data_IF_445572570098
#
_entry.id   IF_445572570098
#
_cell.length_a   1.000
_cell.length_b   1.000
_cell.length_c   1.000
_cell.angle_alpha   90.00
_cell.angle_beta   90.00
_cell.angle_gamma   90.00
#
_symmetry.space_group_name_H-M   'P 1'
#
loop_
_entity.id
_entity.type
_entity.pdbx_description
1 polymer ?
#
# COMPACT_ATOMS: atom_id res chain seq x y z
N UNK A 1 -6.25 -22.76 10.93
CA UNK A 1 -7.23 -21.94 11.64
C UNK A 1 -8.23 -21.63 11.16
N UNK A 2 -9.55 -21.49 11.32
CA UNK A 2 -10.62 -21.55 10.36
C UNK A 2 -11.26 -20.23 10.29
N UNK A 3 -11.60 -19.68 9.03
CA UNK A 3 -11.83 -18.50 8.79
C UNK A 3 -13.26 -18.07 9.53
N UNK A 4 -13.36 -17.06 9.63
CA UNK A 4 -14.27 -15.88 10.31
C UNK A 4 -13.93 -15.40 12.06
N UNK A 5 -12.74 -16.06 12.76
CA UNK A 5 -12.34 -15.52 13.46
C UNK A 5 -11.46 -14.26 13.81
N UNK A 6 -12.41 -13.45 14.01
CA UNK A 6 -11.94 -12.32 14.97
C UNK A 6 -10.24 -11.44 14.78
N UNK A 7 -9.86 -12.79 15.85
CA UNK A 7 -8.24 -12.56 16.00
C UNK A 7 -7.64 -13.24 14.82
N UNK A 8 -8.55 -13.73 13.84
CA UNK A 8 -7.40 -14.63 12.79
C UNK A 8 -6.48 -14.01 12.32
N UNK A 9 -6.80 -13.09 11.46
CA UNK A 9 -5.77 -12.26 10.93
C UNK A 9 -4.57 -12.04 11.77
N UNK A 10 -4.93 -11.49 13.06
CA UNK A 10 -3.83 -10.96 13.37
C UNK A 10 -2.69 -11.69 14.30
N UNK A 11 -3.21 -13.06 14.29
CA UNK A 11 -2.73 -14.15 14.99
C UNK A 11 -1.90 -14.78 13.94
N UNK A 12 -2.45 -15.00 13.01
CA UNK A 12 -1.73 -15.61 11.54
C UNK A 12 -0.51 -14.58 11.48
N UNK A 13 -0.55 -13.02 11.34
CA UNK A 13 0.51 -12.12 10.81
C UNK A 13 1.50 -12.06 11.93
N UNK A 14 1.15 -12.28 13.33
CA UNK A 14 2.19 -12.54 13.73
C UNK A 14 3.52 -13.54 13.59
N UNK A 15 2.19 -14.78 13.79
CA UNK A 15 3.10 -15.97 13.27
C UNK A 15 4.09 -16.09 11.86
N UNK A 16 3.74 -15.69 10.91
CA UNK A 16 4.18 -15.28 9.92
C UNK A 16 5.44 -14.50 9.86
N UNK A 17 5.44 -13.40 10.75
CA UNK A 17 6.11 -12.36 11.13
C UNK A 17 7.56 -12.61 11.92
N UNK A 18 7.19 -13.99 13.03
CA UNK A 18 8.07 -14.42 13.88
C UNK A 18 8.93 -15.55 12.94
N UNK A 19 7.99 -16.44 11.87
CA UNK A 19 8.71 -17.27 11.18
C UNK A 19 9.86 -17.32 10.14
N UNK A 20 9.16 -16.06 9.65
CA UNK A 20 10.17 -15.48 8.78
C UNK A 20 11.24 -14.23 9.15
N UNK A 21 11.13 -13.83 10.69
CA UNK A 21 11.87 -12.98 10.92
C UNK A 21 13.64 -13.38 10.54
N UNK A 22 13.90 -14.10 10.15
CA UNK A 22 15.45 -14.39 9.93
C UNK A 22 15.52 -13.94 8.25
N UNK A 23 14.76 -13.72 7.58
CA UNK A 23 14.77 -13.08 6.25
C UNK A 23 14.20 -11.61 5.85
N UNK A 24 13.61 -10.97 7.65
CA UNK A 24 12.88 -9.67 7.00
C UNK A 24 13.37 -8.90 6.73
N UNK A 25 14.70 -8.25 6.71
CA UNK A 25 15.62 -7.42 5.37
C UNK A 25 15.35 -7.47 4.31
N UNK A 26 14.93 -8.59 3.86
CA UNK A 26 14.96 -8.48 2.47
C UNK A 26 12.88 -9.27 2.09
N UNK A 27 12.52 -9.65 2.78
CA UNK A 27 11.50 -10.66 2.45
C UNK A 27 10.61 -10.03 3.99
N UNK A 28 10.18 -8.98 4.17
CA UNK A 28 8.83 -8.40 5.25
C UNK A 28 7.65 -8.75 4.30
N UNK A 29 7.43 -9.49 5.81
CA UNK A 29 5.61 -9.99 6.09
C UNK A 29 4.77 -8.70 6.20
N UNK A 30 3.34 -8.69 5.69
CA UNK A 30 2.46 -8.05 6.24
C UNK A 30 1.10 -8.79 5.91
N UNK A 31 0.30 -9.34 6.85
CA UNK A 31 -0.73 -9.80 6.88
C UNK A 31 -0.46 -11.46 6.45
N UNK A 32 -1.18 -11.45 5.06
CA UNK A 32 -0.84 -12.61 4.51
C UNK A 32 0.58 -12.62 2.82
N UNK A 33 0.80 -11.07 3.24
CA UNK A 33 1.65 -11.17 1.71
C UNK A 33 2.81 -10.90 2.73
N UNK A 34 3.94 -11.63 1.52
CA UNK A 34 5.44 -11.62 1.42
C UNK A 34 6.06 -10.62 0.63
N UNK A 35 6.61 -9.85 1.05
CA UNK A 35 7.43 -9.02 0.00
C UNK A 35 8.56 -9.02 -0.46
N UNK A 36 9.40 -9.36 -1.30
CA UNK A 36 10.98 -9.61 -1.79
C UNK A 36 11.11 -8.75 -2.76
N UNK A 37 12.29 -7.64 -1.84
CA UNK A 37 13.12 -7.13 -2.64
C UNK A 37 14.49 -7.58 -2.27
N UNK A 38 15.16 -7.16 -3.72
CA UNK A 38 16.80 -7.38 -4.06
C UNK A 38 17.37 -6.26 -4.81
N UNK A 39 18.95 -6.47 -4.08
CA UNK A 39 19.50 -5.17 -4.61
C UNK A 39 21.18 -6.04 -5.53
N UNK A 40 21.62 -5.72 -6.17
CA UNK A 40 22.69 -6.41 -6.54
C UNK A 40 24.20 -5.97 -5.47
N UNK A 41 24.44 -6.71 -4.98
CA UNK A 41 25.60 -7.01 -4.04
C UNK A 41 26.90 -7.87 -4.33
N UNK A 42 28.10 -7.64 -3.72
CA UNK A 42 29.27 -8.39 -4.12
C UNK A 42 29.12 -9.23 -5.61
N UNK A 43 29.25 -7.84 -6.35
CA UNK A 43 29.24 -8.87 -7.89
C UNK A 43 27.98 -9.19 -8.48
N UNK A 44 26.83 -9.71 -7.50
CA UNK A 44 25.73 -10.53 -8.16
C UNK A 44 24.64 -9.46 -8.97
N UNK A 45 24.35 -9.96 -9.99
CA UNK A 45 23.18 -8.87 -10.43
C UNK A 45 21.87 -8.63 -9.37
N UNK A 46 20.95 -8.30 -9.73
CA UNK A 46 19.71 -7.68 -8.91
C UNK A 46 18.95 -9.50 -9.28
N UNK A 47 18.88 -9.73 -10.55
CA UNK A 47 18.18 -11.31 -10.25
C UNK A 47 18.63 -12.56 -9.82
N UNK A 48 20.22 -12.43 -9.95
CA UNK A 48 20.45 -13.53 -9.00
C UNK A 48 20.51 -13.72 -7.05
N UNK A 49 21.09 -12.16 -6.87
CA UNK A 49 20.25 -11.91 -5.81
C UNK A 49 18.67 -12.32 -5.64
N UNK A 50 17.95 -12.47 -6.15
CA UNK A 50 16.46 -12.38 -5.99
C UNK A 50 16.65 -13.73 -5.97
N UNK A 51 16.85 -14.71 -6.82
CA UNK A 51 16.80 -15.97 -6.81
C UNK A 51 17.40 -16.36 -5.67
N UNK A 52 18.67 -15.91 -4.64
CA UNK A 52 18.89 -16.39 -3.59
C UNK A 52 18.03 -16.28 -2.50
N UNK A 53 16.90 -14.89 -2.26
CA UNK A 53 16.46 -14.76 -1.89
C UNK A 53 14.93 -15.18 -1.36
N UNK A 54 14.91 -15.60 -3.24
CA UNK A 54 13.90 -16.35 -3.03
C UNK A 54 13.80 -18.11 -2.80
N UNK A 55 15.12 -19.08 -2.74
CA UNK A 55 15.84 -19.97 -2.27
C UNK A 55 15.95 -20.09 -0.87
N UNK A 56 16.05 -18.48 -0.29
CA UNK A 56 16.10 -18.82 1.12
C UNK A 56 14.72 -18.68 1.98
N UNK A 57 14.00 -18.07 1.33
CA UNK A 57 12.30 -17.77 1.82
C UNK A 57 12.16 -19.15 1.72
N UNK A 58 11.96 -19.33 1.03
CA UNK A 58 11.33 -20.98 0.24
C UNK A 58 11.67 -22.03 0.79
N UNK A 59 12.79 -22.07 1.17
CA UNK A 59 13.72 -23.14 2.60
C UNK A 59 12.61 -23.07 3.67
N UNK A 60 12.95 -21.90 4.14
CA UNK A 60 11.68 -21.96 5.85
C UNK A 60 10.32 -21.75 5.23
N UNK A 61 9.77 -21.18 4.35
CA UNK A 61 8.42 -21.72 4.48
C UNK A 61 7.92 -23.24 3.95
N UNK A 62 8.98 -23.96 3.47
CA UNK A 62 8.68 -25.29 3.59
C UNK A 62 8.98 -25.99 4.88
N UNK A 63 10.16 -25.50 5.82
CA UNK A 63 10.04 -26.05 6.53
C UNK A 63 9.33 -25.66 7.89
N UNK A 64 8.76 -24.68 8.07
CA UNK A 64 7.54 -24.23 8.69
C UNK A 64 6.14 -24.65 8.23
N UNK A 65 5.79 -25.31 7.04
CA UNK A 65 4.74 -25.75 6.34
C UNK A 65 4.14 -24.44 5.76
N UNK A 66 4.41 -23.35 5.44
CA UNK A 66 3.89 -22.43 5.08
C UNK A 66 3.56 -22.40 3.15
N UNK A 67 2.94 -22.23 3.19
CA UNK A 67 2.09 -22.19 1.45
C UNK A 67 1.61 -21.11 1.10
N UNK A 68 2.24 -20.63 0.05
CA UNK A 68 1.70 -19.66 -1.12
C UNK A 68 0.65 -20.16 -1.62
N UNK A 69 -0.67 -19.19 -2.50
CA UNK A 69 -1.29 -19.29 -3.52
C UNK A 69 -0.52 -18.76 -4.86
N UNK A 70 0.12 -19.86 -5.32
CA UNK A 70 0.91 -19.78 -6.88
C UNK A 70 -0.21 -18.32 -7.92
N UNK A 71 -1.54 -19.07 -7.78
CA UNK A 71 -2.36 -17.84 -8.73
C UNK A 71 -2.42 -16.44 -8.55
N UNK A 72 -2.04 -16.12 -7.16
CA UNK A 72 -1.55 -14.22 -6.82
C UNK A 72 -0.28 -14.35 -6.52
N UNK A 73 0.65 -15.08 -6.74
CA UNK A 73 1.73 -14.28 -6.63
C UNK A 73 2.97 -13.90 -7.84
N UNK A 74 3.33 -12.75 -7.42
CA UNK A 74 3.98 -12.13 -8.86
C UNK A 74 5.47 -12.14 -8.22
N UNK A 75 6.34 -12.57 -9.51
CA UNK A 75 7.52 -12.73 -9.30
C UNK A 75 8.39 -11.79 -10.44
N UNK A 76 9.37 -11.26 -10.05
CA UNK A 76 10.32 -10.61 -10.79
C UNK A 76 9.53 -9.40 -11.26
N UNK A 77 8.28 -8.83 -11.05
CA UNK A 77 7.94 -7.66 -11.42
C UNK A 77 9.63 -6.63 -11.21
N UNK A 78 9.46 -5.40 -12.31
CA UNK A 78 9.97 -4.57 -11.90
C UNK A 78 9.34 -3.47 -11.13
N UNK A 79 7.95 -3.51 -10.73
CA UNK A 79 7.07 -2.81 -10.22
C UNK A 79 5.85 -3.62 -9.60
N UNK A 80 5.21 -3.37 -8.54
CA UNK A 80 4.14 -4.63 -7.91
C UNK A 80 3.50 -3.66 -6.90
N UNK A 81 1.88 -3.66 -7.28
CA UNK A 81 1.04 -2.86 -6.79
C UNK A 81 1.09 -3.74 -4.86
N UNK A 82 0.82 -2.65 -3.81
CA UNK A 82 1.16 -3.05 -2.27
C UNK A 82 0.22 -2.54 -1.45
N UNK A 83 -0.81 -2.46 -1.01
CA UNK A 83 -1.73 -1.71 -0.32
C UNK A 83 -1.94 -0.41 -0.40
N UNK A 84 -2.40 -0.64 -2.35
CA UNK A 84 -2.80 0.46 -3.02
C UNK A 84 -1.87 1.61 -3.46
N UNK A 85 -0.84 1.04 -2.95
CA UNK A 85 0.81 2.02 -3.41
C UNK A 85 0.86 0.93 -4.81
N UNK A 86 2.31 1.89 -5.52
CA UNK A 86 2.62 1.13 -6.71
C UNK A 86 4.48 1.37 -6.01
N UNK A 87 4.89 -0.06 -6.24
CA UNK A 87 6.36 -0.43 -5.29
C UNK A 87 7.30 -0.61 -6.16
N UNK A 88 8.20 0.16 -6.75
CA UNK A 88 9.77 -0.31 -7.60
C UNK A 88 10.60 0.45 -7.43
N UNK A 89 11.35 0.39 -8.38
CA UNK A 89 13.06 0.79 -8.10
C UNK A 89 12.78 2.14 -7.80
N UNK A 90 11.82 3.02 -8.19
CA UNK A 90 11.70 4.11 -7.89
C UNK A 90 10.95 4.62 -6.68
N UNK A 91 10.95 4.03 -5.82
CA UNK A 91 10.42 4.09 -4.20
C UNK A 91 8.56 4.16 -4.51
N UNK A 92 7.96 4.18 -3.02
CA UNK A 92 7.19 4.09 -3.41
C UNK A 92 5.68 5.66 -4.32
N UNK A 93 5.29 4.70 -4.95
CA UNK A 93 4.30 5.55 -5.67
C UNK A 93 2.78 5.77 -5.85
N UNK A 94 1.94 6.75 -5.78
CA UNK A 94 0.47 6.41 -5.86
C UNK A 94 0.27 5.69 -7.19
N UNK A 95 -1.06 4.86 -6.91
CA UNK A 95 -1.47 3.81 -8.41
C UNK A 95 -2.01 5.36 -8.88
N UNK A 96 -1.72 5.05 -10.25
CA UNK A 96 -2.47 5.62 -10.87
C UNK A 96 -4.06 5.67 -11.17
N UNK A 97 -4.66 4.68 -10.78
CA UNK A 97 -5.88 3.96 -11.24
C UNK A 97 -6.67 5.60 -10.23
N UNK A 98 -6.11 5.55 -9.09
CA UNK A 98 -6.69 6.34 -7.77
C UNK A 98 -6.50 8.11 -7.78
N UNK A 99 -5.68 8.13 -8.36
CA UNK A 99 -4.94 9.33 -9.19
C UNK A 99 -5.97 9.93 -10.11
N UNK A 100 -6.59 9.13 -10.94
CA UNK A 100 -7.27 9.33 -12.17
C UNK A 100 -8.62 9.58 -11.87
N UNK A 101 -9.03 8.27 -10.56
CA UNK A 101 -10.33 9.04 -9.74
C UNK A 101 -10.57 9.99 -8.91
N UNK A 102 -9.76 11.17 -8.51
CA UNK A 102 -9.66 12.48 -7.98
C UNK A 102 -9.60 13.55 -8.88
N UNK A 103 -8.86 13.09 -10.04
CA UNK A 103 -8.98 14.36 -11.07
C UNK A 103 -10.32 14.09 -11.94
N UNK A 104 -10.60 12.77 -12.34
CA UNK A 104 -12.42 12.56 -12.99
C UNK A 104 -13.24 13.06 -12.10
N UNK A 105 -12.80 13.64 -10.73
CA UNK A 105 -14.15 13.60 -9.33
C UNK A 105 -15.00 14.99 -9.75
N UNK A 106 -16.10 14.70 -9.92
CA UNK A 106 -17.27 15.62 -10.19
C UNK A 106 -17.19 16.92 -8.99
N UNK A 107 -16.85 18.06 -9.46
CA UNK A 107 -17.28 19.23 -8.96
C UNK A 107 -18.36 18.62 -7.62
N UNK A 108 -17.83 18.84 -6.11
CA UNK A 108 -18.57 18.82 -5.32
C UNK A 108 -20.24 20.08 -5.39
N UNK A 109 -21.19 19.57 -5.52
CA UNK A 109 -22.23 20.47 -5.13
C UNK A 109 -22.95 20.89 -3.92
N UNK A 110 -22.64 20.11 -3.11
CA UNK A 110 -22.71 20.05 -1.21
C UNK A 110 -21.95 19.61 0.00
N UNK A 111 -21.77 19.72 0.91
CA UNK A 111 -21.20 19.35 1.82
C UNK A 111 -21.24 18.06 2.27
N UNK A 112 -22.50 17.30 1.93
CA UNK A 112 -22.33 16.04 1.69
C UNK A 112 -21.41 15.23 0.55
N UNK A 113 -20.90 15.55 -0.58
CA UNK A 113 -19.96 15.22 -1.78
C UNK A 113 -18.52 15.99 -1.63
N UNK A 114 -18.88 16.88 -0.70
CA UNK A 114 -17.48 17.50 -0.45
C UNK A 114 -16.79 16.52 0.64
N UNK A 115 -17.19 15.92 1.84
CA UNK A 115 -17.07 15.19 2.54
C UNK A 115 -16.27 13.82 2.07
N UNK A 116 -17.32 12.85 0.81
CA UNK A 116 -17.03 11.81 -0.01
C UNK A 116 -15.48 12.12 -0.38
N UNK A 117 -15.92 13.22 -1.29
CA UNK A 117 -14.29 14.07 -1.88
C UNK A 117 -13.31 13.40 -1.05
N UNK A 118 -13.30 14.46 -0.36
CA UNK A 118 -12.30 15.03 1.00
C UNK A 118 -11.67 13.34 1.82
N UNK A 119 -12.62 12.69 1.84
CA UNK A 119 -12.19 11.31 2.56
C UNK A 119 -10.91 10.33 1.36
N UNK A 120 -11.26 10.54 0.32
CA UNK A 120 -10.49 9.86 -0.92
C UNK A 120 -9.29 10.12 -1.04
N UNK A 121 -9.00 11.73 -0.86
CA UNK A 121 -6.94 12.36 -0.84
C UNK A 121 -6.43 12.30 0.40
N UNK A 122 -7.61 11.56 1.30
CA UNK A 122 -6.76 11.60 2.84
C UNK A 122 -5.21 10.27 2.52
N UNK A 123 -5.77 9.53 1.56
CA UNK A 123 -4.41 8.44 0.85
C UNK A 123 -3.14 9.10 0.29
N UNK A 124 -3.47 9.92 -0.15
CA UNK A 124 -2.70 11.20 -0.76
C UNK A 124 -2.06 11.69 0.05
N UNK A 125 -1.90 12.22 1.12
CA UNK A 125 -1.73 13.59 1.94
C UNK A 125 0.03 13.47 1.83
N UNK A 126 0.51 12.23 2.48
CA UNK A 126 2.17 11.61 2.10
C UNK A 126 2.68 12.56 0.74
N UNK A 127 2.03 12.11 -0.08
CA UNK A 127 2.06 12.49 -1.98
C UNK A 127 2.33 14.09 -2.29
N UNK A 128 1.56 14.87 -1.43
CA UNK A 128 0.82 16.10 -1.81
C UNK A 128 1.90 17.37 -0.99
N UNK A 129 2.91 18.14 -0.93
CA UNK A 129 3.34 19.15 -0.46
C UNK A 129 2.28 20.03 0.18
N UNK A 130 2.38 20.24 1.05
CA UNK A 130 1.50 21.28 1.72
C UNK A 130 -0.06 21.05 1.72
N UNK A 131 -0.33 19.48 2.18
CA UNK A 131 -1.72 18.89 1.55
C UNK A 131 -2.46 19.97 2.78
N UNK A 132 -2.35 20.20 4.16
CA UNK A 132 -2.81 20.84 4.88
C UNK A 132 -3.56 22.02 4.78
N UNK A 133 -2.66 23.07 4.47
CA UNK A 133 -2.71 24.50 3.52
C UNK A 133 -3.99 24.22 2.20
N UNK A 134 -3.32 23.29 0.97
CA UNK A 134 -4.33 23.26 -0.35
C UNK A 134 -6.11 22.89 0.25
N UNK A 135 -5.91 22.07 0.95
CA UNK A 135 -7.56 21.39 1.78
C UNK A 135 -8.65 22.00 2.75
N UNK A 136 -7.56 23.64 3.09
CA UNK A 136 -8.01 24.48 4.15
C UNK A 136 -9.26 24.92 3.85
N UNK A 137 -9.54 25.45 2.42
CA UNK A 137 -10.28 26.10 2.18
C UNK A 137 -11.57 25.56 1.80
N UNK A 138 -11.82 24.43 1.37
CA UNK A 138 -12.12 22.82 1.32
C UNK A 138 -12.61 22.79 2.79
N UNK A 139 -12.09 22.28 3.47
CA UNK A 139 -11.94 22.55 5.03
C UNK A 139 -13.03 23.36 5.88
N UNK A 140 -12.95 24.48 5.37
CA UNK A 140 -13.70 25.74 6.19
C UNK A 140 -15.31 25.58 5.52
N UNK A 141 -15.98 24.70 4.16
CA UNK A 141 -16.89 24.48 4.01
C UNK A 141 -17.71 23.76 4.23
N UNK A 142 -16.83 23.03 5.57
CA UNK A 142 -17.45 22.04 6.37
C UNK A 142 -18.17 22.01 7.63
N UNK A 143 -17.99 23.03 8.06
CA UNK A 143 -18.21 23.79 9.12
C UNK A 143 -19.90 23.97 9.29
N UNK A 144 -20.69 23.84 10.96
CA UNK A 144 -21.84 23.86 10.96
C UNK A 144 -22.70 24.64 10.37
N UNK A 145 -22.20 25.87 10.25
CA UNK A 145 -23.25 27.27 10.13
C UNK A 145 -22.02 28.10 9.15
N UNK A 146 -21.07 27.03 8.24
CA UNK A 146 -20.18 27.82 6.30
C UNK A 146 -21.74 27.49 5.58
N UNK A 147 -22.08 28.94 4.91
CA UNK A 147 -22.61 29.13 3.85
C UNK A 147 -21.79 28.30 2.49
N UNK A 148 -22.42 27.32 1.93
CA UNK A 148 -21.89 26.66 0.81
C UNK A 148 -21.93 28.04 0.43
N UNK A 149 -20.95 28.24 -0.28
CA UNK A 149 -20.16 29.00 -1.74
C UNK A 149 -18.87 28.26 -2.47
N UNK A 150 -19.04 27.82 -3.61
CA UNK A 150 -18.22 27.56 -3.96
C UNK A 150 -17.80 28.36 -5.26
N UNK A 151 -16.61 29.18 -4.93
CA UNK A 151 -16.05 29.87 -5.90
C UNK A 151 -14.65 29.71 -6.54
N UNK A 152 -14.42 30.35 -7.83
CA UNK A 152 -12.83 29.46 -8.81
C UNK A 152 -11.82 29.55 -8.00
N UNK A 153 -11.61 30.14 -6.57
CA UNK A 153 -10.60 30.22 -5.92
C UNK A 153 -10.51 28.65 -5.30
N UNK A 154 -11.20 28.00 -5.57
CA UNK A 154 -11.35 26.43 -4.67
C UNK A 154 -10.54 25.08 -5.51
#
# INVERSE_FOLDING_TARGET
MPRGLKNAPTTFNRCVTELLRSVRDFAPSYFDDVFIHSRAVDGKSVVEMHKEHLRKLFALMRKHKLYANLKTCIFGASEISVIGCLVGKNGVRTEPGKVRVINEWPTPSNVKELRQFLGLPTYLCKYVSNYAGKIRPLSQLLKKDAAWLWTADY
#
